data_IF_801167208609
#
_entry.id   IF_801167208609
#
_cell.length_a   1.000
_cell.length_b   1.000
_cell.length_c   1.000
_cell.angle_alpha   90.00
_cell.angle_beta   90.00
_cell.angle_gamma   90.00
#
_symmetry.space_group_name_H-M   'P 1'
#
loop_
_entity.id
_entity.type
_entity.pdbx_description
1 polymer ?
#
# COMPACT_ATOMS: atom_id res chain seq x y z
N UNK A 1 -28.29 -31.83 -4.52
CA UNK A 1 -27.93 -30.49 -4.82
C UNK A 1 -27.13 -30.03 -3.75
N UNK A 2 -26.13 -29.60 -5.39
CA UNK A 2 -24.73 -28.92 -4.51
C UNK A 2 -25.08 -27.34 -4.38
N UNK A 3 -25.32 -26.83 -2.99
CA UNK A 3 -25.07 -25.73 -2.58
C UNK A 3 -24.38 -24.54 -3.99
N UNK A 4 -24.86 -23.74 -4.42
CA UNK A 4 -24.71 -22.51 -5.41
C UNK A 4 -23.26 -22.13 -4.32
N UNK A 5 -22.21 -22.54 -5.09
CA UNK A 5 -20.55 -21.81 -4.41
C UNK A 5 -20.81 -20.29 -4.50
N UNK A 6 -20.28 -19.44 -3.54
CA UNK A 6 -20.43 -18.03 -2.82
C UNK A 6 -20.21 -17.77 -3.59
N UNK A 7 -20.89 -16.09 -4.25
CA UNK A 7 -20.32 -15.44 -5.13
C UNK A 7 -18.99 -14.71 -4.95
N UNK A 8 -18.13 -14.69 -6.28
CA UNK A 8 -16.27 -14.22 -5.84
C UNK A 8 -16.41 -12.67 -6.14
N UNK A 9 -16.82 -12.00 -5.21
CA UNK A 9 -17.32 -11.16 -5.80
C UNK A 9 -16.71 -9.74 -4.89
N UNK A 10 -15.36 -10.16 -4.06
CA UNK A 10 -14.12 -9.51 -3.56
C UNK A 10 -13.01 -10.29 -3.34
N UNK A 11 -12.09 -9.88 -3.96
CA UNK A 11 -10.71 -10.49 -3.62
C UNK A 11 -10.27 -10.67 -2.26
N UNK A 12 -10.85 -11.81 -1.94
CA UNK A 12 -10.91 -12.25 -0.13
C UNK A 12 -10.69 -13.57 -0.45
N UNK A 13 -10.05 -14.76 -1.73
CA UNK A 13 -9.96 -16.10 -0.86
C UNK A 13 -11.06 -17.17 -0.17
N UNK A 14 -12.25 -16.46 -0.15
CA UNK A 14 -13.42 -16.86 0.85
C UNK A 14 -13.54 -16.49 2.39
N UNK A 15 -12.50 -15.30 2.25
CA UNK A 15 -13.14 -15.14 4.09
C UNK A 15 -14.26 -13.85 3.48
N UNK A 16 -14.63 -13.70 4.51
CA UNK A 16 -15.76 -12.08 4.92
C UNK A 16 -15.23 -11.24 5.66
N UNK A 17 -14.43 -10.17 5.25
CA UNK A 17 -14.19 -9.09 5.45
C UNK A 17 -14.91 -8.16 6.65
N UNK A 18 -14.88 -7.12 7.56
CA UNK A 18 -15.78 -6.56 8.17
C UNK A 18 -15.53 -5.55 7.34
N UNK A 19 -16.80 -4.54 7.36
CA UNK A 19 -17.18 -3.61 6.55
C UNK A 19 -16.12 -2.38 5.94
N UNK A 20 -15.15 -2.02 7.17
CA UNK A 20 -13.78 -1.30 7.39
C UNK A 20 -13.18 -1.91 6.41
N UNK A 21 -12.71 -3.28 6.44
CA UNK A 21 -11.48 -4.01 5.64
C UNK A 21 -11.83 -4.68 4.22
N UNK A 22 -13.53 -4.52 4.16
CA UNK A 22 -14.36 -4.49 2.84
C UNK A 22 -13.31 -3.12 1.83
N UNK A 23 -13.39 -1.97 2.77
CA UNK A 23 -13.31 -0.46 2.10
C UNK A 23 -11.82 -0.62 1.43
N UNK A 24 -10.85 -1.13 2.71
CA UNK A 24 -9.23 -1.13 2.45
C UNK A 24 -9.30 -2.04 1.02
N UNK A 25 -9.79 -3.48 1.18
CA UNK A 25 -9.81 -3.83 0.19
C UNK A 25 -10.15 -3.55 -1.06
N UNK A 26 -10.56 -3.01 -1.20
CA UNK A 26 -11.41 -2.11 -2.97
C UNK A 26 -10.15 -1.07 -3.07
N UNK A 27 -10.38 -0.08 -2.16
CA UNK A 27 -9.68 0.73 -2.62
C UNK A 27 -8.62 0.51 -3.13
N UNK A 28 -7.74 -0.47 -2.40
CA UNK A 28 -6.34 -1.03 -2.44
C UNK A 28 -6.76 -1.73 -4.22
N UNK A 29 -7.45 -2.38 -4.62
CA UNK A 29 -7.84 -3.31 -5.69
C UNK A 29 -7.61 -2.06 -6.95
N UNK A 30 -8.79 -0.88 -6.82
CA UNK A 30 -8.55 -0.21 -7.05
C UNK A 30 -7.17 0.84 -7.52
N UNK A 31 -6.76 0.82 -6.90
CA UNK A 31 -5.12 1.50 -6.91
C UNK A 31 -4.24 0.60 -7.89
N UNK A 32 -4.66 -0.62 -7.21
CA UNK A 32 -3.45 -1.88 -8.20
C UNK A 32 -4.07 -2.23 -9.67
N UNK A 33 -5.22 -1.44 -9.85
CA UNK A 33 -6.00 -1.86 -11.53
C UNK A 33 -4.99 -0.67 -12.38
N UNK A 34 -4.57 0.61 -12.23
CA UNK A 34 -3.78 1.44 -12.30
C UNK A 34 -2.40 0.69 -12.85
N UNK A 35 -1.66 -0.18 -12.57
CA UNK A 35 -0.85 -0.68 -13.09
C UNK A 35 -0.92 -1.74 -13.61
N UNK A 36 -1.35 -2.03 -14.54
CA UNK A 36 -1.86 -3.14 -15.58
C UNK A 36 -0.86 -3.92 -15.83
N UNK A 37 0.65 -3.49 -16.25
CA UNK A 37 1.72 -4.19 -16.55
C UNK A 37 2.55 -4.64 -15.19
N UNK A 38 2.27 -4.46 -14.18
CA UNK A 38 2.99 -4.91 -12.70
C UNK A 38 2.25 -6.28 -12.21
N UNK A 39 3.31 -7.37 -11.57
CA UNK A 39 3.12 -8.65 -11.61
C UNK A 39 2.58 -7.70 -9.27
N UNK A 40 1.95 -8.43 -9.26
CA UNK A 40 0.67 -8.26 -8.17
C UNK A 40 0.53 -9.58 -7.41
N UNK A 41 1.38 -9.50 -5.90
CA UNK A 41 0.92 -10.37 -4.90
C UNK A 41 0.48 -10.12 -3.51
N UNK A 42 -0.65 -10.94 -3.19
CA UNK A 42 -1.37 -9.88 -2.25
C UNK A 42 -1.36 -11.32 -0.78
N UNK A 43 -1.87 -11.17 0.32
CA UNK A 43 -2.49 -11.88 1.01
C UNK A 43 -1.34 -12.87 1.57
N UNK A 44 -1.70 -13.90 1.56
CA UNK A 44 -0.06 -15.10 2.38
C UNK A 44 0.68 -14.88 1.15
N UNK A 45 0.75 -14.51 -0.11
CA UNK A 45 1.96 -14.29 -0.87
C UNK A 45 3.01 -12.98 -0.52
N UNK A 46 2.41 -12.43 -0.05
CA UNK A 46 3.51 -11.45 0.47
C UNK A 46 4.90 -11.59 0.64
N UNK A 47 5.56 -10.63 1.22
CA UNK A 47 6.74 -10.95 2.85
C UNK A 47 6.12 -11.15 3.64
N UNK A 48 6.47 -12.27 4.09
CA UNK A 48 5.51 -12.62 5.85
C UNK A 48 6.48 -12.06 6.70
N UNK A 49 7.88 -11.47 6.67
CA UNK A 49 8.26 -10.17 7.75
C UNK A 49 7.41 -8.65 8.00
N UNK A 50 7.36 -8.70 6.74
CA UNK A 50 7.01 -7.24 6.46
C UNK A 50 5.87 -7.05 6.20
N UNK A 51 5.01 -7.96 5.91
CA UNK A 51 3.46 -8.26 6.06
C UNK A 51 2.73 -6.84 5.03
N UNK A 52 3.35 -6.41 4.12
CA UNK A 52 2.54 -5.26 3.51
C UNK A 52 1.02 -5.86 2.91
N UNK A 53 0.28 -4.67 2.30
CA UNK A 53 -0.93 -5.06 1.76
C UNK A 53 -1.24 -5.61 0.55
N UNK A 54 0.15 -5.47 -0.09
CA UNK A 54 0.12 -5.87 -1.50
C UNK A 54 2.15 -5.97 -2.07
N UNK A 55 2.25 -6.61 -2.41
CA UNK A 55 3.64 -5.86 -3.65
C UNK A 55 3.74 -6.79 -4.78
N UNK A 56 3.96 -5.14 -5.12
CA UNK A 56 4.25 -4.79 -6.91
C UNK A 56 5.52 -5.03 -7.18
N UNK A 57 5.43 -5.47 -8.93
CA UNK A 57 6.93 -5.77 -9.45
C UNK A 57 6.60 -4.86 -10.47
N UNK A 58 6.91 -4.39 -10.97
CA UNK A 58 7.11 -2.73 -12.23
C UNK A 58 8.44 -2.70 -12.63
N UNK A 59 8.36 -2.66 -13.51
CA UNK A 59 9.95 -2.24 -14.34
C UNK A 59 11.06 -2.40 -13.50
N UNK A 60 10.49 -3.65 -13.30
CA UNK A 60 12.03 -4.91 -12.38
C UNK A 60 12.56 -4.34 -11.27
N UNK A 61 11.75 -3.48 -10.38
CA UNK A 61 11.73 -3.22 -9.48
C UNK A 61 10.54 -3.93 -8.35
N UNK A 62 10.81 -3.69 -7.02
CA UNK A 62 9.97 -4.70 -5.90
C UNK A 62 9.30 -3.37 -5.55
N UNK A 63 8.14 -3.28 -5.14
CA UNK A 63 7.37 -2.33 -3.54
C UNK A 63 6.41 -2.98 -3.38
N UNK A 64 7.14 -2.60 -2.16
CA UNK A 64 5.61 -2.87 -1.05
C UNK A 64 4.99 -2.13 -0.63
N UNK A 65 3.25 -2.24 -0.97
CA UNK A 65 2.42 -1.18 -0.66
C UNK A 65 1.58 -1.15 0.51
N UNK A 66 1.07 0.10 0.66
CA UNK A 66 0.39 0.35 1.96
C UNK A 66 -0.61 1.10 1.78
N UNK A 67 -1.91 0.57 2.04
CA UNK A 67 -2.63 1.68 2.05
C UNK A 67 -3.14 2.05 3.46
N UNK A 68 -2.72 3.53 4.05
CA UNK A 68 -3.27 4.07 4.93
C UNK A 68 -4.74 4.68 4.96
N UNK A 69 -5.62 3.84 5.57
CA UNK A 69 -6.66 4.76 5.64
C UNK A 69 -7.28 5.65 6.56
N UNK A 70 -5.89 5.92 7.83
CA UNK A 70 -6.16 6.57 8.93
C UNK A 70 -6.85 5.86 10.20
N UNK A 71 -7.34 4.46 10.17
CA UNK A 71 -7.61 3.52 11.31
C UNK A 71 -6.37 3.59 11.78
N UNK A 72 -5.37 3.28 11.85
CA UNK A 72 -3.93 3.53 12.45
C UNK A 72 -3.45 4.36 13.24
N UNK A 73 -3.34 4.66 14.35
CA UNK A 73 -2.34 5.73 14.83
C UNK A 73 -1.30 6.00 14.32
N UNK A 74 -0.44 7.10 14.29
CA UNK A 74 1.07 7.31 13.70
C UNK A 74 1.70 6.18 14.35
N UNK A 75 1.08 5.97 15.35
CA UNK A 75 2.80 5.36 16.80
C UNK A 75 2.27 3.39 15.88
N UNK A 76 1.15 3.26 15.86
CA UNK A 76 0.96 2.06 14.99
C UNK A 76 2.01 1.54 13.74
N UNK A 77 1.49 2.35 13.06
CA UNK A 77 2.47 2.76 12.05
C UNK A 77 3.88 3.02 11.75
N UNK A 78 4.32 4.23 12.62
CA UNK A 78 5.57 3.85 12.99
C UNK A 78 6.41 2.61 13.91
N UNK A 79 5.69 2.19 14.19
CA UNK A 79 6.16 0.44 14.75
C UNK A 79 6.27 -0.18 13.72
N UNK A 80 5.09 -0.42 13.08
CA UNK A 80 5.37 -1.32 12.01
C UNK A 80 6.45 -1.34 11.15
N UNK A 81 6.69 0.19 10.95
CA UNK A 81 7.89 0.63 9.40
C UNK A 81 9.16 0.15 10.59
N UNK A 82 8.94 0.55 11.87
CA UNK A 82 10.30 0.10 12.61
C UNK A 82 10.50 -1.79 12.66
N UNK A 83 9.96 -2.11 12.75
CA UNK A 83 9.98 -4.07 13.02
C UNK A 83 10.19 -4.35 11.36
N UNK A 84 8.99 -4.07 10.00
CA UNK A 84 8.81 -4.61 9.18
C UNK A 84 10.23 -3.84 8.22
N UNK A 85 10.17 -2.58 7.99
CA UNK A 85 11.27 -2.13 6.90
C UNK A 85 12.78 -2.31 7.61
N UNK A 86 13.35 -2.55 8.85
CA UNK A 86 14.39 -2.28 9.23
C UNK A 86 15.46 -3.19 7.90
N UNK A 87 16.75 -2.59 7.62
CA UNK A 87 17.49 -3.67 6.29
C UNK A 87 16.67 -4.01 5.07
N UNK A 88 15.60 -3.53 5.07
CA UNK A 88 14.53 -3.40 3.90
C UNK A 88 15.35 -2.46 2.31
N UNK A 89 15.76 -2.82 1.36
CA UNK A 89 16.30 -1.85 0.40
C UNK A 89 15.12 -1.57 -0.94
N UNK A 90 13.83 -2.60 -1.06
CA UNK A 90 12.93 -2.27 -1.55
C UNK A 90 12.23 -1.04 -1.32
N UNK A 91 11.81 -0.78 -2.30
CA UNK A 91 10.62 0.91 -1.91
C UNK A 91 9.15 0.58 -1.25
N UNK A 92 9.01 1.06 -0.51
CA UNK A 92 7.59 1.13 0.11
C UNK A 92 6.45 1.88 -0.62
N UNK A 93 5.76 2.29 -0.84
CA UNK A 93 4.67 3.31 -1.37
C UNK A 93 3.25 2.54 -0.78
N UNK A 94 3.50 4.25 0.22
CA UNK A 94 2.15 4.46 1.06
C UNK A 94 1.06 4.92 0.16
N UNK A 95 0.20 4.51 0.14
CA UNK A 95 -1.42 5.59 -0.13
C UNK A 95 -1.98 5.91 0.44
N UNK A 96 -2.30 6.75 1.00
CA UNK A 96 -3.07 7.91 1.96
C UNK A 96 -4.06 7.94 1.15
N UNK A 97 -5.41 8.58 1.96
CA UNK A 97 -6.47 8.93 1.24
C UNK A 97 -7.09 10.26 1.24
N UNK A 98 -5.62 10.87 2.17
CA UNK A 98 -6.22 12.41 1.80
C UNK A 98 -4.48 13.04 2.12
N UNK A 99 -4.44 14.16 1.40
CA UNK A 99 -3.04 15.00 1.21
C UNK A 99 -2.72 15.58 3.24
N UNK A 100 -3.56 15.57 3.89
CA UNK A 100 -3.32 15.87 5.78
C UNK A 100 -2.83 14.56 5.66
N UNK A 101 -3.29 13.78 5.38
CA UNK A 101 -2.67 12.36 6.37
C UNK A 101 -1.26 12.21 5.59
N UNK A 102 -1.36 11.60 4.29
CA UNK A 102 -0.02 12.05 3.72
C UNK A 102 1.27 12.90 4.46
N UNK A 103 1.01 13.70 4.36
CA UNK A 103 1.80 15.31 5.26
C UNK A 103 2.14 15.08 6.27
N UNK A 104 1.15 14.49 7.13
CA UNK A 104 1.46 13.63 8.68
C UNK A 104 2.61 12.68 8.65
N UNK A 105 1.77 11.52 7.67
CA UNK A 105 2.17 10.46 7.97
C UNK A 105 4.33 10.70 7.06
N UNK A 106 4.13 11.46 6.31
CA UNK A 106 5.99 11.92 5.80
C UNK A 106 6.52 12.74 7.48
N UNK A 107 6.42 13.35 8.06
CA UNK A 107 6.62 14.02 9.10
C UNK A 107 6.98 13.18 10.52
N UNK A 108 6.06 11.84 10.01
CA UNK A 108 6.50 10.98 11.15
C UNK A 108 7.13 9.36 11.11
N UNK A 109 7.41 9.55 9.75
CA UNK A 109 7.88 8.48 8.85
C UNK A 109 9.46 7.37 9.97
N UNK A 110 9.17 6.41 10.46
CA UNK A 110 10.62 5.81 11.35
C UNK A 110 11.58 6.09 10.38
N UNK A 111 12.35 6.30 10.80
CA UNK A 111 14.11 6.19 10.02
C UNK A 111 15.00 4.83 9.36
N UNK A 112 13.99 3.98 10.15
CA UNK A 112 14.11 2.57 8.95
C UNK A 112 13.23 2.80 7.70
N UNK A 113 12.03 3.54 7.80
CA UNK A 113 11.70 3.53 6.22
C UNK A 113 11.81 4.87 5.61
N UNK A 114 12.31 5.74 5.98
CA UNK A 114 12.27 6.87 5.68
C UNK A 114 13.47 6.73 3.97
N UNK A 115 14.43 6.04 3.96
CA UNK A 115 14.98 6.33 2.53
C UNK A 115 14.38 5.69 1.42
N UNK A 116 13.26 4.56 1.87
CA UNK A 116 12.94 3.66 1.11
C UNK A 116 11.01 4.44 0.85
N UNK A 117 10.72 4.53 2.04
CA UNK A 117 9.08 5.37 1.32
C UNK A 117 9.01 6.43 0.69
N UNK A 118 8.19 6.43 -0.15
CA UNK A 118 7.61 7.02 -1.02
C UNK A 118 6.14 7.30 -0.95
N UNK A 119 5.29 8.39 -0.58
CA UNK A 119 4.11 8.47 -0.17
C UNK A 119 3.21 9.61 -0.71
N UNK A 120 2.15 8.89 -1.49
CA UNK A 120 0.88 9.87 -2.57
C UNK A 120 -0.50 9.67 -1.64
N UNK A 121 -1.35 10.13 -2.82
CA UNK A 121 -2.94 10.00 -2.05
C UNK A 121 -3.00 9.27 -3.47
N UNK A 122 -4.41 8.45 -2.70
CA UNK A 122 -4.90 7.31 -3.68
C UNK A 122 -5.39 8.31 -4.73
N UNK A 123 -6.27 9.36 -4.66
CA UNK A 123 -6.64 10.29 -5.77
C UNK A 123 -5.66 10.64 -6.76
N UNK A 124 -4.31 11.19 -6.49
CA UNK A 124 -3.28 11.45 -7.11
C UNK A 124 -3.18 10.02 -8.22
N UNK A 125 -2.66 9.05 -7.16
CA UNK A 125 -2.11 7.74 -8.01
C UNK A 125 -3.39 7.23 -8.77
N UNK A 126 -4.31 7.39 -8.81
CA UNK A 126 -5.48 7.07 -9.42
C UNK A 126 -5.55 7.76 -10.61
N UNK A 127 -5.25 9.34 -10.35
CA UNK A 127 -5.16 10.16 -11.78
C UNK A 127 -3.82 10.26 -12.79
N UNK A 128 -3.24 10.21 -11.62
CA UNK A 128 -1.72 9.97 -13.06
C UNK A 128 -0.83 8.99 -11.98
N UNK A 129 -0.54 7.66 -12.19
CA UNK A 129 0.10 6.33 -11.86
C UNK A 129 1.40 6.62 -11.86
N UNK A 130 1.40 7.02 -13.24
CA UNK A 130 3.17 7.09 -13.60
C UNK A 130 3.90 8.76 -13.93
N UNK A 131 2.88 9.80 -12.96
CA UNK A 131 3.30 10.89 -13.29
C UNK A 131 4.35 11.44 -11.69
N UNK A 132 4.77 12.40 -11.52
CA UNK A 132 6.03 12.72 -10.05
C UNK A 132 5.12 13.21 -8.98
N UNK A 133 4.33 11.79 -8.62
CA UNK A 133 3.19 11.98 -7.34
C UNK A 133 3.65 11.76 -6.45
N UNK A 134 4.82 11.00 -6.26
CA UNK A 134 5.63 10.17 -5.30
C UNK A 134 6.62 11.24 -4.61
N UNK A 135 6.03 11.39 -2.98
CA UNK A 135 6.92 11.83 -2.29
C UNK A 135 7.87 11.65 -1.36
N UNK A 136 8.87 11.47 -1.33
CA UNK A 136 9.57 10.91 0.08
C UNK A 136 9.66 11.88 1.15
N UNK A 137 10.36 11.22 1.98
CA UNK A 137 10.92 12.00 3.51
C UNK A 137 11.24 13.32 3.52
N UNK A 138 12.31 13.51 2.30
CA UNK A 138 13.15 14.71 2.56
C UNK A 138 12.30 15.90 1.26
N UNK A 139 11.54 15.50 0.97
CA UNK A 139 10.61 16.29 0.25
C UNK A 139 11.33 16.51 -1.54
N UNK A 140 11.70 15.86 -1.62
CA UNK A 140 11.58 15.37 -3.65
C UNK A 140 10.20 14.63 -3.69
N UNK A 141 10.05 14.85 -4.79
CA UNK A 141 8.99 14.32 -5.88
C UNK A 141 9.96 13.10 -6.91
N UNK A 142 9.00 11.94 -7.30
CA UNK A 142 9.22 11.37 -8.31
C UNK A 142 8.16 10.74 -9.19
N UNK A 143 8.65 9.92 -9.82
CA UNK A 143 7.94 8.93 -10.79
C UNK A 143 8.41 7.21 -10.34
N UNK A 144 7.37 6.63 -10.67
CA UNK A 144 7.70 4.95 -10.85
C UNK A 144 7.04 4.17 -11.56
#
# INVERSE_FOLDING_TARGET
MKSAGRPVDVYCNGWRPKPDHLEHELRLTDFLLHYPTAGILRGPEVDDRIRPDATMHLDGRTFHVELDTGLESHSQVRRRQQIGYTGVEDFVLYVTLSERRCDTLIRNVHDAAKPIALFTTLQSAVRNPRGEIWRDAFGKSASI
#
